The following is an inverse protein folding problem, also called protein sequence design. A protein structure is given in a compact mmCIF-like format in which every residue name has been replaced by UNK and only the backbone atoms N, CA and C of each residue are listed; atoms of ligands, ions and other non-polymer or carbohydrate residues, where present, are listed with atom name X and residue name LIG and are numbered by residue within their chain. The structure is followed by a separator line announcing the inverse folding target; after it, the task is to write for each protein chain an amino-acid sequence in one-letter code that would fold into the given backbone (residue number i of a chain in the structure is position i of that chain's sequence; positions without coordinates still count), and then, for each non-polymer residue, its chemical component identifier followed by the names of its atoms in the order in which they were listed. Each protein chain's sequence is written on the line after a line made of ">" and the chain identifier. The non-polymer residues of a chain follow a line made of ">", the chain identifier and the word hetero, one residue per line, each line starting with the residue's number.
data_IF_002981175462
#
_entry.id   IF_002981175462
#
_cell.length_a   1.000
_cell.length_b   1.000
_cell.length_c   1.000
_cell.angle_alpha   90.00
_cell.angle_beta   90.00
_cell.angle_gamma   90.00
#
_symmetry.space_group_name_H-M   'P 1'
#
loop_
_entity.id
_entity.type
_entity.pdbx_description
1 polymer ?
#
# COMPACT_ATOMS: atom_id res chain seq x y z
N UNK A 1 -2.95 0.61 -19.70
CA UNK A 1 -2.76 -0.44 -19.27
C UNK A 1 -3.44 -0.95 -18.19
N UNK A 2 -4.08 -2.38 -18.14
CA UNK A 2 -4.59 -2.84 -17.07
C UNK A 2 -3.69 -4.30 -16.49
N UNK A 3 -3.96 -3.28 -15.49
CA UNK A 3 -2.72 -4.48 -14.18
C UNK A 3 -3.62 -5.13 -13.94
N UNK A 4 -4.17 -6.09 -14.53
CA UNK A 4 -4.59 -7.46 -14.22
C UNK A 4 -4.47 -8.49 -13.24
N UNK A 5 -4.93 -7.79 -11.67
CA UNK A 5 -5.38 -8.92 -11.00
C UNK A 5 -4.17 -9.83 -10.28
N UNK A 6 -3.01 -8.51 -10.21
CA UNK A 6 -1.86 -10.01 -9.71
C UNK A 6 -1.96 -9.65 -8.46
N UNK A 7 -1.50 -10.31 -7.62
CA UNK A 7 -1.43 -10.72 -5.97
C UNK A 7 -0.10 -10.82 -6.09
N UNK A 8 0.80 -9.45 -5.40
CA UNK A 8 1.92 -10.02 -4.44
C UNK A 8 1.93 -10.39 -3.00
N UNK A 9 3.12 -10.48 -2.74
CA UNK A 9 4.26 -11.25 -1.54
C UNK A 9 4.11 -9.79 -0.64
N UNK A 10 4.32 -10.32 0.73
CA UNK A 10 4.71 -8.95 1.07
C UNK A 10 5.97 -8.10 0.66
N UNK A 11 7.18 -9.25 0.18
CA UNK A 11 8.04 -8.70 -0.11
C UNK A 11 8.28 -7.90 -1.47
N UNK A 12 7.24 -8.69 -2.80
CA UNK A 12 7.06 -7.41 -3.88
C UNK A 12 5.94 -6.79 -3.22
N UNK A 13 4.93 -6.61 -2.62
CA UNK A 13 4.07 -5.11 -1.81
C UNK A 13 4.93 -4.31 -1.38
N UNK A 14 5.98 -4.96 -0.61
CA UNK A 14 7.04 -3.85 -0.04
C UNK A 14 7.71 -2.91 -0.46
N UNK A 15 8.06 -4.15 -1.78
CA UNK A 15 9.34 -2.87 -3.02
C UNK A 15 8.90 -2.49 -3.80
N UNK A 16 7.34 -2.60 -3.86
CA UNK A 16 6.14 -1.90 -5.03
C UNK A 16 5.82 -0.27 -4.63
N UNK A 17 5.43 -0.36 -2.86
CA UNK A 17 5.37 0.85 -1.85
C UNK A 17 6.72 1.68 -1.37
N UNK A 18 7.88 1.29 -1.95
CA UNK A 18 9.12 1.74 -1.70
C UNK A 18 9.50 2.06 0.09
N UNK A 19 8.74 0.39 0.98
CA UNK A 19 9.01 0.73 2.33
C UNK A 19 9.88 -0.87 2.18
N UNK A 20 10.45 -0.62 3.56
CA UNK A 20 10.78 -2.36 4.13
C UNK A 20 9.63 -3.39 4.52
N UNK A 21 10.06 -4.49 4.40
CA UNK A 21 8.94 -5.47 4.83
C UNK A 21 8.52 -5.58 6.27
N UNK A 22 9.29 -4.94 7.28
CA UNK A 22 9.01 -4.60 8.17
C UNK A 22 7.88 -3.98 8.63
N UNK A 23 8.13 -2.24 7.90
CA UNK A 23 7.43 -1.44 7.40
C UNK A 23 5.94 -2.02 7.14
N UNK A 24 6.02 -2.70 6.28
CA UNK A 24 4.52 -3.61 5.89
C UNK A 24 3.87 -4.29 6.97
N UNK A 25 4.28 -4.56 7.07
CA UNK A 25 4.26 -5.47 8.49
C UNK A 25 3.27 -4.42 9.55
N UNK A 26 3.77 -3.59 10.02
CA UNK A 26 3.41 -2.70 11.04
C UNK A 26 1.98 -1.99 10.13
N UNK A 27 2.13 -1.94 9.11
CA UNK A 27 0.52 -1.03 8.61
C UNK A 27 -0.03 -2.16 8.37
N UNK A 28 0.19 -3.82 8.11
CA UNK A 28 -1.15 -4.46 8.32
C UNK A 28 -1.65 -4.21 9.59
N UNK A 29 -0.77 -4.23 11.10
CA UNK A 29 -1.35 -4.44 12.26
C UNK A 29 -2.11 -3.41 12.68
N UNK A 30 -2.17 -2.62 11.81
CA UNK A 30 -2.33 -1.19 12.32
C UNK A 30 -3.54 -0.82 10.84
N UNK A 31 -4.00 -1.74 10.03
CA UNK A 31 -5.30 -1.87 9.41
C UNK A 31 -5.11 -1.28 8.53
N UNK A 32 -4.05 -0.43 7.90
CA UNK A 32 -3.68 0.06 6.82
C UNK A 32 -3.64 -0.30 5.43
N UNK A 33 -3.24 -1.83 5.40
CA UNK A 33 -3.86 -2.66 4.51
C UNK A 33 -4.07 -3.93 5.06
N UNK A 34 -5.09 -4.64 4.53
CA UNK A 34 -5.77 -5.88 4.83
C UNK A 34 -4.91 -7.17 3.68
N UNK A 35 -4.47 -7.69 3.85
CA UNK A 35 -3.86 -8.84 2.81
C UNK A 35 -5.03 -9.62 2.62
N UNK A 36 -4.86 -10.63 1.48
CA UNK A 36 -5.77 -11.32 1.27
C UNK A 36 -5.46 -12.82 1.65
N UNK A 37 -5.68 -13.82 2.70
CA UNK A 37 -4.89 -14.93 3.58
C UNK A 37 -5.00 -16.06 2.34
N UNK A 38 -4.15 -16.77 2.05
CA UNK A 38 -4.28 -18.26 1.29
C UNK A 38 -4.91 -19.07 2.30
N UNK A 39 -5.40 -19.95 1.48
CA UNK A 39 -5.66 -21.30 1.92
C UNK A 39 -4.45 -21.72 3.68
N UNK A 40 -3.13 -21.88 3.01
CA UNK A 40 -2.06 -21.80 3.75
C UNK A 40 -1.50 -20.70 4.18
N UNK A 41 -2.25 -19.52 4.75
CA UNK A 41 -2.05 -18.17 5.39
C UNK A 41 -1.06 -17.24 5.01
N UNK A 42 -0.65 -17.89 3.51
CA UNK A 42 0.13 -16.66 3.18
C UNK A 42 -0.49 -15.46 2.84
N UNK A 43 0.25 -13.75 3.06
CA UNK A 43 -0.73 -13.09 2.39
C UNK A 43 -0.43 -12.67 0.82
N UNK A 44 -1.54 -12.06 0.52
CA UNK A 44 -1.69 -11.50 -1.05
C UNK A 44 -1.97 -10.24 -0.69
N UNK A 45 -1.27 -9.28 -1.47
CA UNK A 45 -1.33 -8.39 -1.92
C UNK A 45 -1.87 -7.90 -3.65
N UNK A 46 -3.19 -7.08 -3.57
CA UNK A 46 -3.89 -6.67 -4.85
C UNK A 46 -3.08 -5.84 -5.06
N UNK A 47 -2.62 -5.22 -6.56
CA UNK A 47 -1.91 -4.02 -6.93
C UNK A 47 -3.35 -2.62 -6.87
N UNK A 48 -4.61 -3.10 -6.92
CA UNK A 48 -5.11 -2.43 -6.63
C UNK A 48 -5.61 -1.45 -5.42
N UNK A 49 -5.17 -2.59 -4.23
CA UNK A 49 -5.10 -1.94 -3.19
C UNK A 49 -3.95 -1.21 -2.69
N UNK A 50 -2.86 -1.45 -3.33
CA UNK A 50 -1.73 -0.46 -3.43
C UNK A 50 -1.78 0.82 -3.67
N UNK A 51 -2.16 0.49 -4.71
CA UNK A 51 -2.20 1.77 -5.63
C UNK A 51 -3.34 2.76 -5.23
N UNK A 52 -4.51 2.38 -4.32
CA UNK A 52 -5.28 2.94 -3.66
C UNK A 52 -4.45 3.34 -2.47
N UNK A 53 -3.77 2.80 -2.02
CA UNK A 53 -3.20 3.48 -0.55
C UNK A 53 -2.25 4.49 -1.05
N UNK A 54 -1.34 4.83 -2.35
CA UNK A 54 -0.61 5.36 -2.63
C UNK A 54 -1.54 6.80 -3.25
N UNK A 55 -2.67 6.66 -3.60
CA UNK A 55 -3.44 7.51 -4.55
C UNK A 55 -4.02 8.33 -2.91
N UNK A 56 -4.72 7.68 -1.85
CA UNK A 56 -4.78 8.48 -0.57
C UNK A 56 -3.95 9.23 0.33
N UNK A 57 -2.26 8.92 -0.14
CA UNK A 57 -1.66 9.04 0.38
C UNK A 57 -1.01 10.70 -0.14
N UNK A 58 -0.94 10.50 -1.92
CA UNK A 58 -0.65 11.45 -2.53
C UNK A 58 -2.07 12.74 -2.14
N UNK A 59 -3.52 12.48 -1.97
CA UNK A 59 -4.18 13.14 -1.80
C UNK A 59 -4.06 14.11 -0.40
N UNK A 60 -3.64 13.59 0.51
CA UNK A 60 -3.15 13.89 1.78
C UNK A 60 -2.21 14.54 2.24
N UNK A 61 -1.19 14.31 1.12
CA UNK A 61 0.09 15.28 1.09
C UNK A 61 -0.22 16.87 0.51
N UNK A 62 -1.20 16.67 -1.11
CA UNK A 62 -1.44 18.07 -1.37
C UNK A 62 -2.53 19.12 -0.73
N UNK A 63 -3.41 18.44 -0.01
CA UNK A 63 -3.90 19.00 1.73
C UNK A 63 -3.12 19.72 2.65
N UNK A 64 -2.04 19.05 2.42
CA UNK A 64 -0.93 19.56 3.69
C UNK A 64 -0.02 20.82 3.24
N UNK A 65 -0.18 21.06 2.08
CA UNK A 65 0.70 22.41 1.18
C UNK A 65 -0.28 23.98 1.90
N UNK A 66 0.63 24.32 2.99
CA UNK A 66 -0.15 25.74 3.66
C UNK A 66 0.39 26.81 2.12
N UNK A 67 -0.52 27.60 1.69
CA UNK A 67 -0.27 28.67 1.41
C UNK A 67 1.24 29.29 2.02
N UNK A 68 2.30 29.62 1.90
CA UNK A 68 3.31 30.37 2.60
C UNK A 68 2.77 31.49 1.83
N UNK A 69 1.64 32.68 2.24
CA UNK A 69 1.54 33.93 1.57
C UNK A 69 1.57 35.17 2.80
N UNK A 70 2.81 35.81 2.23
CA UNK A 70 3.10 37.15 2.96
C UNK A 70 3.91 36.94 4.38
#
# INVERSE_FOLDING_TARGET
>A
MKLERAMLTLAEAAAFLGVSPNTLRRMEARGVLIPYRTAGGHRRYSLAMLESYLESRRGRQASNVKPEMS
#
